data_IF_912287104768
#
_entry.id   IF_912287104768
#
_cell.length_a   1.000
_cell.length_b   1.000
_cell.length_c   1.000
_cell.angle_alpha   90.00
_cell.angle_beta   90.00
_cell.angle_gamma   90.00
#
_symmetry.space_group_name_H-M   'P 1'
#
loop_
_entity.id
_entity.type
_entity.pdbx_description
1 polymer ?
#
# COMPACT_ATOMS: atom_id res chain seq x y z
N UNK A 1 9.34 19.48 -4.57
CA UNK A 1 10.02 18.87 -2.91
C UNK A 1 8.74 18.32 -2.22
N UNK A 2 8.00 18.77 -1.68
CA UNK A 2 6.75 18.16 -0.89
C UNK A 2 5.55 17.26 -1.58
N UNK A 3 5.39 18.19 -2.61
CA UNK A 3 4.48 16.73 -3.23
C UNK A 3 5.13 15.69 -3.28
N UNK A 4 6.30 14.88 -3.73
CA UNK A 4 6.91 14.22 -3.89
C UNK A 4 6.92 13.43 -2.52
N UNK A 5 7.60 14.30 -1.27
CA UNK A 5 7.66 13.96 -0.14
C UNK A 5 6.08 13.21 0.18
N UNK A 6 5.54 14.14 0.25
CA UNK A 6 3.85 13.20 0.58
C UNK A 6 3.26 12.24 -0.29
N UNK A 7 3.54 12.13 -1.98
CA UNK A 7 3.07 11.44 -2.73
C UNK A 7 4.13 9.85 -2.34
N UNK A 8 5.53 10.21 -1.60
CA UNK A 8 6.35 8.94 -1.49
C UNK A 8 5.81 8.04 -0.10
N UNK A 9 5.70 8.91 0.51
CA UNK A 9 4.97 8.88 1.64
C UNK A 9 3.55 7.85 2.08
N UNK A 10 2.65 8.93 1.33
CA UNK A 10 1.67 7.75 1.43
C UNK A 10 1.30 6.23 0.69
N UNK A 11 2.07 6.22 -0.43
CA UNK A 11 2.15 5.35 -0.90
C UNK A 11 2.95 4.50 -0.40
N UNK A 12 4.49 4.45 -0.19
CA UNK A 12 4.69 3.71 1.07
C UNK A 12 4.42 2.93 2.04
N UNK A 13 4.25 3.98 2.94
CA UNK A 13 3.41 3.94 3.97
C UNK A 13 2.55 2.86 4.30
N UNK A 14 0.79 3.12 2.92
CA UNK A 14 0.23 2.34 3.02
C UNK A 14 0.82 0.13 2.81
N UNK A 15 1.95 0.22 1.94
CA UNK A 15 2.12 -0.80 2.03
C UNK A 15 2.24 -1.60 2.95
N UNK A 16 2.92 -0.99 4.04
CA UNK A 16 2.90 -1.60 5.65
C UNK A 16 1.64 -2.08 6.22
N UNK A 17 0.32 -1.32 5.89
CA UNK A 17 -0.86 -1.49 6.45
C UNK A 17 -1.39 -2.55 5.32
N UNK A 18 -1.15 -2.90 4.44
CA UNK A 18 -1.30 -4.01 3.54
C UNK A 18 -0.51 -5.29 3.95
N UNK A 19 1.05 -5.11 4.46
CA UNK A 19 1.62 -5.93 4.70
C UNK A 19 1.30 -6.65 6.18
N UNK A 20 1.00 -5.65 7.25
CA UNK A 20 0.23 -6.13 8.26
C UNK A 20 -0.86 -7.11 8.47
N UNK A 21 -1.80 -6.94 6.99
CA UNK A 21 -2.88 -7.56 7.37
C UNK A 21 -2.83 -8.83 6.58
N UNK A 22 -1.56 -8.82 5.88
CA UNK A 22 -1.25 -10.78 5.10
C UNK A 22 -1.07 -10.48 3.71
N UNK A 23 -1.26 -8.80 2.57
CA UNK A 23 -1.24 -9.53 1.49
C UNK A 23 0.25 -9.88 1.09
N UNK A 24 0.02 -10.85 0.39
CA UNK A 24 1.48 -11.16 -0.30
C UNK A 24 2.09 -10.67 -1.13
N UNK A 25 3.18 -10.94 -1.61
CA UNK A 25 3.95 -9.71 -2.78
C UNK A 25 3.70 -10.69 -3.95
N UNK A 26 3.63 -9.73 -5.02
CA UNK A 26 3.84 -10.36 -6.44
C UNK A 26 2.54 -10.83 -6.95
N UNK A 27 1.25 -10.69 -6.14
CA UNK A 27 0.05 -11.09 -6.51
C UNK A 27 -0.77 -10.13 -7.96
N UNK A 28 -1.16 -10.68 -8.54
CA UNK A 28 -1.65 -9.49 -10.18
C UNK A 28 -2.92 -8.93 -9.65
N UNK A 29 -3.35 -9.82 -8.84
CA UNK A 29 -4.91 -9.03 -8.01
C UNK A 29 -5.14 -9.51 -6.55
N UNK A 30 -5.87 -8.66 -5.72
CA UNK A 30 -5.89 -8.58 -4.35
C UNK A 30 -7.61 -9.14 -3.88
N UNK A 31 -7.77 -9.76 -2.93
CA UNK A 31 -9.12 -9.47 -2.13
C UNK A 31 -9.88 -8.22 -2.38
N UNK A 32 -11.11 -7.90 -2.01
CA UNK A 32 -11.61 -6.61 -2.04
C UNK A 32 -11.60 -6.01 -0.49
N UNK A 33 -11.18 -7.15 -0.06
CA UNK A 33 -11.04 -6.32 2.00
C UNK A 33 -9.95 -5.58 1.82
N UNK A 34 -9.12 -5.42 0.72
CA UNK A 34 -7.71 -4.47 1.02
C UNK A 34 -7.96 -3.56 0.43
N UNK A 35 -9.14 -3.07 -0.76
CA UNK A 35 -10.06 -1.99 -1.68
C UNK A 35 -10.29 -1.23 -0.39
N UNK A 36 -11.48 -1.55 0.59
CA UNK A 36 -11.67 -0.98 1.34
C UNK A 36 -11.38 0.16 2.62
#
# INVERSE_FOLDING_TARGET
LGIMLIGTTAIFWSMHLSGSSGLPRRMPDTPDTYMQ
#
